data_IF_362146256548
#
_entry.id   IF_362146256548
#
_cell.length_a   1.000
_cell.length_b   1.000
_cell.length_c   1.000
_cell.angle_alpha   90.00
_cell.angle_beta   90.00
_cell.angle_gamma   90.00
#
_symmetry.space_group_name_H-M   'P 1'
#
loop_
_entity.id
_entity.type
_entity.pdbx_description
1 polymer ?
#
# COMPACT_ATOMS: atom_id res chain seq x y z
N UNK A 1 -0.53 -45.69 -36.18
CA UNK A 1 -1.29 -44.75 -36.15
C UNK A 1 -1.54 -44.22 -34.44
N UNK A 2 -1.74 -45.21 -33.89
CA UNK A 2 -1.80 -44.90 -31.77
C UNK A 2 -0.42 -44.08 -31.49
N UNK A 3 0.62 -44.50 -31.65
CA UNK A 3 2.21 -44.12 -31.35
C UNK A 3 2.15 -42.51 -31.35
N UNK A 4 1.43 -41.95 -32.92
CA UNK A 4 1.88 -40.64 -32.97
C UNK A 4 0.58 -39.71 -32.49
N UNK A 5 0.10 -40.07 -31.99
CA UNK A 5 -1.32 -39.41 -31.37
C UNK A 5 -0.98 -39.52 -30.01
N UNK A 6 -0.10 -40.01 -29.82
CA UNK A 6 0.78 -39.95 -28.15
C UNK A 6 1.96 -38.90 -27.97
N UNK A 7 2.32 -39.48 -29.07
CA UNK A 7 3.67 -37.86 -28.57
C UNK A 7 2.66 -36.73 -29.26
N UNK A 8 2.07 -36.55 -30.23
CA UNK A 8 1.49 -35.50 -30.48
C UNK A 8 0.89 -34.76 -28.69
N UNK A 9 -0.39 -35.31 -28.17
CA UNK A 9 -0.50 -35.26 -27.09
C UNK A 9 0.41 -35.21 -26.14
N UNK A 10 1.51 -35.59 -25.75
CA UNK A 10 2.58 -35.64 -24.99
C UNK A 10 3.34 -34.32 -25.12
N UNK A 11 3.63 -33.99 -26.22
CA UNK A 11 4.07 -32.26 -27.10
C UNK A 11 3.17 -31.27 -26.64
N UNK A 12 2.06 -31.35 -26.81
CA UNK A 12 0.98 -30.46 -26.40
C UNK A 12 0.77 -30.38 -24.20
N UNK A 13 1.17 -31.56 -23.83
CA UNK A 13 1.00 -31.00 -22.55
C UNK A 13 2.47 -30.74 -21.74
N UNK A 14 3.23 -30.64 -22.81
CA UNK A 14 4.76 -29.85 -22.31
C UNK A 14 4.53 -28.42 -22.74
N UNK A 15 4.16 -28.27 -23.78
CA UNK A 15 3.26 -26.37 -24.29
C UNK A 15 2.78 -26.35 -23.43
N UNK A 16 1.63 -26.50 -22.98
CA UNK A 16 0.93 -26.36 -22.11
C UNK A 16 1.21 -26.06 -20.44
N UNK A 17 2.07 -26.93 -20.02
CA UNK A 17 2.64 -26.95 -18.65
C UNK A 17 3.85 -25.83 -18.74
N UNK A 18 4.48 -25.61 -19.88
CA UNK A 18 5.28 -24.71 -20.03
C UNK A 18 4.76 -23.15 -19.87
N UNK A 19 3.62 -22.87 -20.43
CA UNK A 19 3.20 -21.94 -20.56
C UNK A 19 1.89 -21.30 -19.03
N UNK A 20 1.49 -21.94 -18.55
CA UNK A 20 1.10 -22.48 -16.95
C UNK A 20 2.26 -21.75 -16.49
N UNK A 21 3.17 -22.43 -16.21
CA UNK A 21 4.69 -21.66 -15.39
C UNK A 21 5.33 -20.47 -15.72
N UNK A 22 5.24 -19.70 -16.88
CA UNK A 22 5.77 -18.89 -17.86
C UNK A 22 4.17 -17.64 -17.20
N UNK A 23 3.08 -18.00 -16.79
CA UNK A 23 2.04 -17.38 -16.67
C UNK A 23 1.94 -17.12 -15.13
N UNK A 24 2.24 -18.02 -13.93
CA UNK A 24 2.18 -18.37 -12.78
C UNK A 24 3.44 -17.09 -12.59
N UNK A 25 4.64 -17.60 -13.03
CA UNK A 25 5.92 -16.42 -12.49
C UNK A 25 5.04 -14.91 -12.96
N UNK A 26 4.41 -14.98 -14.36
CA UNK A 26 4.33 -13.27 -14.88
C UNK A 26 3.02 -12.54 -13.21
N UNK A 27 2.25 -13.96 -12.94
CA UNK A 27 1.34 -13.78 -12.27
C UNK A 27 1.62 -13.43 -10.64
N UNK A 28 2.93 -13.71 -10.24
CA UNK A 28 4.24 -13.59 -9.04
C UNK A 28 4.48 -12.40 -9.28
N UNK A 29 5.24 -11.89 -10.62
CA UNK A 29 5.75 -10.54 -10.30
C UNK A 29 4.74 -9.32 -10.36
N UNK A 30 4.01 -10.02 -10.89
CA UNK A 30 2.65 -8.98 -11.00
C UNK A 30 2.25 -8.41 -9.29
N UNK A 31 1.87 -9.73 -8.76
CA UNK A 31 1.85 -9.24 -7.21
C UNK A 31 2.38 -8.80 -6.28
N UNK A 32 4.00 -9.29 -6.80
CA UNK A 32 4.77 -8.47 -5.69
C UNK A 32 4.85 -7.08 -6.20
N UNK A 33 4.90 -6.45 -7.31
CA UNK A 33 4.82 -4.77 -7.54
C UNK A 33 3.47 -4.31 -7.10
N UNK A 34 2.36 -5.03 -7.35
CA UNK A 34 0.91 -4.74 -6.19
C UNK A 34 1.10 -4.22 -5.07
N UNK A 35 1.42 -5.51 -4.15
CA UNK A 35 1.41 -5.46 -3.23
C UNK A 35 2.67 -6.44 -2.68
N UNK A 36 4.07 -5.50 -2.56
CA UNK A 36 5.32 -5.61 -2.18
C UNK A 36 4.72 -6.17 -0.53
N UNK A 37 5.82 -7.27 0.02
CA UNK A 37 6.19 -7.61 1.33
C UNK A 37 6.18 -6.75 2.52
N UNK A 38 6.91 -6.12 2.07
CA UNK A 38 7.44 -4.50 3.13
C UNK A 38 6.36 -3.86 3.04
N UNK A 39 5.28 -3.11 2.01
CA UNK A 39 4.92 -2.06 1.97
C UNK A 39 4.26 -1.80 3.36
N UNK A 40 4.91 -0.47 3.39
CA UNK A 40 4.42 0.46 4.51
C UNK A 40 3.02 1.42 4.29
N UNK A 41 2.38 1.40 5.08
CA UNK A 41 1.15 2.09 5.19
C UNK A 41 1.75 3.49 5.50
N UNK A 42 1.42 4.62 4.70
CA UNK A 42 1.99 5.73 5.48
C UNK A 42 0.30 6.41 6.22
N UNK A 43 0.75 7.17 7.37
CA UNK A 43 -0.68 7.72 7.40
C UNK A 43 -0.78 9.17 6.93
N UNK A 44 -1.76 9.74 6.98
CA UNK A 44 -1.98 10.94 6.25
C UNK A 44 -1.80 11.90 7.70
N UNK A 45 -1.56 13.23 7.59
CA UNK A 45 -1.63 14.01 8.83
C UNK A 45 -2.82 13.75 9.47
N UNK A 46 -2.94 14.02 10.70
CA UNK A 46 -3.96 14.07 11.61
C UNK A 46 -4.26 15.42 11.50
N UNK A 47 -5.87 16.34 11.42
CA UNK A 47 -6.71 17.21 11.37
C UNK A 47 -5.95 17.84 12.70
N UNK A 48 -5.99 18.74 13.39
CA UNK A 48 -5.91 19.86 14.48
C UNK A 48 -6.88 18.75 15.56
N UNK A 49 -8.16 18.35 15.21
CA UNK A 49 -9.29 18.09 16.02
C UNK A 49 -8.74 16.72 16.40
N UNK A 50 -8.46 15.48 15.21
CA UNK A 50 -8.15 14.24 15.38
C UNK A 50 -6.48 14.19 16.15
N UNK A 51 -5.75 14.88 15.89
CA UNK A 51 -4.62 14.93 16.47
C UNK A 51 -5.26 15.21 18.72
N UNK A 52 -6.04 16.41 18.60
CA UNK A 52 -6.43 16.42 20.00
C UNK A 52 -7.16 15.39 20.56
N UNK A 53 -8.02 14.57 20.05
CA UNK A 53 -8.77 13.71 20.23
C UNK A 53 -7.59 12.58 20.61
N UNK A 54 -6.81 11.85 19.84
CA UNK A 54 -5.86 11.02 20.25
C UNK A 54 -5.06 11.17 21.46
N UNK A 55 -4.61 12.81 21.53
CA UNK A 55 -4.07 13.42 22.79
C UNK A 55 -4.78 13.46 23.96
N UNK A 56 -6.35 12.86 23.95
CA UNK A 56 -7.16 13.69 24.79
C UNK A 56 -7.30 14.86 25.79
N UNK A 57 -7.04 15.71 24.50
CA UNK A 57 -6.99 17.35 25.11
C UNK A 57 -7.89 17.79 23.56
N UNK A 58 -8.38 19.24 24.72
CA UNK A 58 -8.92 19.83 23.21
C UNK A 58 -8.17 20.50 22.39
N UNK A 59 -8.94 20.58 21.03
CA UNK A 59 -8.23 21.21 20.08
C UNK A 59 -7.91 22.73 20.26
N UNK A 60 -8.40 23.18 21.02
CA UNK A 60 -8.07 24.34 21.59
C UNK A 60 -6.74 25.08 21.83
N UNK A 61 -6.23 23.65 23.23
CA UNK A 61 -5.20 23.72 23.77
C UNK A 61 -4.33 23.07 23.24
N UNK A 62 -4.17 22.35 22.17
CA UNK A 62 -3.30 21.82 21.23
C UNK A 62 -2.76 22.84 20.30
N UNK A 63 -3.60 23.90 19.62
CA UNK A 63 -3.69 25.15 19.20
C UNK A 63 -2.34 25.86 19.92
N UNK A 64 -2.91 26.01 21.11
CA UNK A 64 -2.51 27.63 21.79
C UNK A 64 -1.03 26.79 22.26
N UNK A 65 -0.80 25.43 22.31
CA UNK A 65 0.55 24.92 22.40
C UNK A 65 1.42 25.06 21.77
N UNK A 66 0.86 24.52 20.29
CA UNK A 66 1.55 25.03 19.75
C UNK A 66 1.95 26.41 18.80
N UNK A 67 1.07 27.23 19.54
CA UNK A 67 1.24 28.87 19.28
C UNK A 67 2.52 29.74 20.07
N UNK A 68 1.94 28.67 21.52
CA UNK A 68 3.77 28.86 22.56
C UNK A 68 4.91 28.27 21.96
N UNK A 69 5.17 27.62 21.01
CA UNK A 69 6.24 26.62 20.10
C UNK A 69 6.41 25.58 21.31
N UNK A 70 5.75 25.34 22.25
CA UNK A 70 5.57 24.03 23.40
C UNK A 70 5.30 22.59 22.30
N UNK A 71 5.29 22.53 21.22
CA UNK A 71 4.42 20.98 20.77
C UNK A 71 5.07 21.07 19.15
N UNK A 72 4.44 20.15 18.58
CA UNK A 72 5.13 20.35 17.31
C UNK A 72 4.74 21.23 16.43
N UNK A 73 5.17 21.26 15.43
CA UNK A 73 4.46 22.38 14.81
C UNK A 73 3.73 21.94 13.31
N UNK A 74 2.81 22.43 13.35
CA UNK A 74 1.08 21.83 12.48
C UNK A 74 2.13 22.00 11.05
N UNK A 75 1.37 21.55 9.72
CA UNK A 75 1.38 22.15 8.39
C UNK A 75 0.18 22.94 8.36
N UNK A 76 0.05 24.27 8.09
CA UNK A 76 -0.64 25.12 7.83
C UNK A 76 -1.45 24.97 6.17
N UNK A 77 -2.61 25.60 5.98
CA UNK A 77 -3.09 25.58 5.08
C UNK A 77 -3.44 27.12 4.75
N UNK A 78 -3.32 27.94 3.67
CA UNK A 78 -3.73 29.20 3.10
C UNK A 78 -4.72 29.49 4.26
N UNK A 79 -5.99 28.79 4.03
CA UNK A 79 -6.75 28.78 4.98
C UNK A 79 -7.24 29.04 6.85
N UNK A 80 -6.01 28.96 7.33
CA UNK A 80 -5.26 28.61 8.57
C UNK A 80 -6.12 27.49 9.09
N UNK A 81 -6.01 26.08 8.30
CA UNK A 81 -6.38 24.74 8.81
C UNK A 81 -4.46 23.68 9.03
N UNK A 82 -4.88 23.51 10.20
CA UNK A 82 -3.67 22.65 10.79
C UNK A 82 -3.64 21.32 10.79
N UNK A 83 -2.70 20.85 10.35
CA UNK A 83 -2.55 19.31 10.46
C UNK A 83 -1.08 18.97 11.02
N UNK A 84 -1.31 17.91 11.53
CA UNK A 84 0.05 17.32 12.50
C UNK A 84 0.66 15.93 11.84
#
# INVERSE_FOLDING_TARGET
MNMMIREEIAEVDLLITQQANDLSAMLHEHRLKMFPPNAQKTLRPFQLSEAAQYLNVTSGYLKNLSLEGKGPLPMVTPSGRRSY
#
